data_IF_419754300353
#
_entry.id   IF_419754300353
#
_cell.length_a   1.000
_cell.length_b   1.000
_cell.length_c   1.000
_cell.angle_alpha   90.00
_cell.angle_beta   90.00
_cell.angle_gamma   90.00
#
_symmetry.space_group_name_H-M   'P 1'
#
loop_
_entity.id
_entity.type
_entity.pdbx_description
1 polymer ?
#
# COMPACT_ATOMS: atom_id res chain seq x y z
N UNK A 1 7.96 35.09 9.87
CA UNK A 1 7.63 33.29 9.59
C UNK A 1 8.39 32.86 8.38
N UNK A 2 8.48 31.76 8.46
CA UNK A 2 8.99 30.73 6.79
C UNK A 2 7.30 30.39 6.24
N UNK A 3 6.74 30.19 5.05
CA UNK A 3 6.09 30.29 4.38
C UNK A 3 5.20 28.73 5.23
N UNK A 4 6.82 27.65 5.07
CA UNK A 4 6.56 26.57 5.76
C UNK A 4 5.73 26.27 6.99
N UNK A 5 5.88 27.19 8.03
CA UNK A 5 5.99 27.97 9.09
C UNK A 5 4.17 28.04 9.21
N UNK A 6 3.87 29.29 8.14
CA UNK A 6 2.67 29.34 8.51
C UNK A 6 1.56 27.86 7.36
N UNK A 7 2.07 27.59 7.08
CA UNK A 7 1.79 26.49 5.94
C UNK A 7 1.34 25.30 7.42
N UNK A 8 2.32 25.06 8.10
CA UNK A 8 1.99 23.96 9.40
C UNK A 8 0.80 24.47 10.48
N UNK A 9 1.22 25.74 10.81
CA UNK A 9 0.08 26.67 11.69
C UNK A 9 -1.07 26.58 10.76
N UNK A 10 -1.46 26.86 9.75
CA UNK A 10 -2.84 26.91 8.96
C UNK A 10 -3.25 25.18 9.09
N UNK A 11 -2.45 24.35 8.53
CA UNK A 11 -2.87 22.69 8.25
C UNK A 11 -3.52 22.52 10.23
N UNK A 12 -2.52 22.71 10.87
CA UNK A 12 -3.12 22.42 12.48
C UNK A 12 -4.43 22.88 12.69
N UNK A 13 -4.56 24.00 12.37
CA UNK A 13 -5.74 24.75 12.87
C UNK A 13 -7.02 24.05 12.08
N UNK A 14 -7.01 24.37 11.06
CA UNK A 14 -7.68 23.21 10.39
C UNK A 14 -8.04 21.75 10.38
N UNK A 15 -7.15 21.37 11.03
CA UNK A 15 -6.79 19.53 11.43
C UNK A 15 -7.52 19.83 12.88
N UNK A 16 -7.42 20.91 13.71
CA UNK A 16 -7.80 21.19 15.08
C UNK A 16 -9.44 21.10 15.01
N UNK A 17 -9.67 21.98 14.35
CA UNK A 17 -11.19 22.41 13.91
C UNK A 17 -11.94 21.51 13.46
N UNK A 18 -11.59 20.65 12.26
CA UNK A 18 -12.01 19.69 11.84
C UNK A 18 -12.32 18.71 13.01
N UNK A 19 -11.51 17.88 13.53
CA UNK A 19 -11.67 17.12 14.48
C UNK A 19 -12.67 17.67 15.94
N UNK A 20 -12.61 19.16 16.60
CA UNK A 20 -13.59 19.50 17.42
C UNK A 20 -14.99 19.65 16.95
N UNK A 21 -15.40 19.74 15.67
CA UNK A 21 -16.49 20.19 14.92
C UNK A 21 -17.53 18.68 14.44
N UNK A 22 -16.17 17.40 14.79
CA UNK A 22 -17.08 16.27 14.54
C UNK A 22 -16.64 15.44 15.53
N UNK A 23 -16.21 15.98 16.79
CA UNK A 23 -15.61 15.43 18.04
C UNK A 23 -17.44 14.53 18.93
N UNK A 24 -18.73 15.22 18.39
CA UNK A 24 -19.81 14.38 18.63
C UNK A 24 -19.71 12.45 18.30
N UNK A 25 -20.93 11.97 19.55
CA UNK A 25 -20.62 10.57 19.45
C UNK A 25 -22.30 10.27 18.46
N UNK A 26 -22.48 9.19 18.22
CA UNK A 26 -23.57 8.63 17.12
C UNK A 26 -23.90 7.25 17.37
N UNK A 27 -25.07 7.18 18.10
CA UNK A 27 -25.51 5.71 18.35
C UNK A 27 -25.01 4.76 17.49
N UNK A 28 -24.85 3.82 17.76
CA UNK A 28 -24.42 2.50 16.90
C UNK A 28 -24.99 1.40 17.57
N UNK A 29 -25.66 0.44 16.44
CA UNK A 29 -26.40 -0.66 17.11
C UNK A 29 -24.87 -1.79 16.88
N UNK A 30 -24.43 -2.66 17.62
CA UNK A 30 -23.94 -3.88 17.84
C UNK A 30 -24.12 -5.05 17.58
N UNK A 31 -23.53 -5.94 17.04
CA UNK A 31 -24.28 -7.42 16.97
C UNK A 31 -24.80 -7.96 18.81
N UNK A 32 -23.50 -7.30 19.19
CA UNK A 32 -24.02 -8.15 20.99
C UNK A 32 -24.47 -6.44 21.93
N UNK A 33 -24.19 -5.32 21.25
CA UNK A 33 -24.92 -4.28 22.10
C UNK A 33 -25.40 -3.08 21.30
N UNK A 34 -26.43 -2.63 21.77
CA UNK A 34 -28.05 -1.54 21.06
C UNK A 34 -27.05 -0.03 21.72
N UNK A 35 -27.44 0.77 20.66
CA UNK A 35 -27.31 2.37 21.25
C UNK A 35 -26.06 2.43 22.23
N UNK A 36 -25.11 1.47 21.56
CA UNK A 36 -23.44 2.36 22.10
C UNK A 36 -23.15 3.79 21.32
N UNK A 37 -23.09 4.49 22.30
CA UNK A 37 -22.20 5.85 21.73
C UNK A 37 -20.67 5.68 21.25
N UNK A 38 -20.69 6.33 20.17
CA UNK A 38 -19.21 5.61 19.30
C UNK A 38 -19.10 7.77 18.46
N UNK A 39 -17.31 8.06 18.86
CA UNK A 39 -17.45 9.28 18.31
C UNK A 39 -17.29 8.97 16.90
N UNK A 40 -17.68 9.79 15.81
CA UNK A 40 -17.57 9.87 14.40
C UNK A 40 -16.27 10.00 14.11
N UNK A 41 -15.42 10.31 14.65
CA UNK A 41 -13.70 10.71 14.37
C UNK A 41 -13.35 9.02 14.55
N UNK A 42 -13.62 8.40 15.46
CA UNK A 42 -13.33 6.40 15.72
C UNK A 42 -14.11 5.72 14.32
N UNK A 43 -15.18 5.83 14.03
CA UNK A 43 -16.17 4.98 13.27
C UNK A 43 -15.09 5.93 11.46
N UNK A 44 -14.60 6.99 11.46
CA UNK A 44 -14.31 7.24 10.01
C UNK A 44 -12.40 6.54 10.47
N UNK A 45 -11.83 6.95 11.36
CA UNK A 45 -10.72 6.45 11.68
C UNK A 45 -10.74 4.82 11.09
N UNK A 46 -11.64 4.23 11.70
CA UNK A 46 -11.99 2.86 11.50
C UNK A 46 -11.94 2.64 9.95
N UNK A 47 -13.04 2.82 9.11
CA UNK A 47 -13.13 3.58 7.46
C UNK A 47 -12.05 3.30 6.92
N UNK A 48 -10.89 4.65 7.12
CA UNK A 48 -9.73 4.39 6.86
C UNK A 48 -8.72 3.15 6.68
N UNK A 49 -8.42 3.16 8.23
CA UNK A 49 -8.05 1.81 8.15
C UNK A 49 -8.08 0.55 7.49
N UNK A 50 -9.73 0.16 7.29
CA UNK A 50 -9.93 -0.95 6.91
C UNK A 50 -10.07 -0.91 4.90
N UNK A 51 -10.60 0.85 4.90
CA UNK A 51 -10.20 0.80 3.19
C UNK A 51 -9.04 0.93 3.01
N UNK A 52 -7.52 1.45 3.57
CA UNK A 52 -6.27 0.98 3.02
C UNK A 52 -5.46 -0.44 3.41
N UNK A 53 -6.27 -1.36 4.30
CA UNK A 53 -6.15 -2.52 3.91
C UNK A 53 -6.24 -3.15 2.88
N UNK A 54 -7.81 -2.88 2.52
CA UNK A 54 -8.64 -3.54 1.49
C UNK A 54 -7.51 -2.76 -0.25
N UNK A 55 -7.25 -1.75 0.14
CA UNK A 55 -6.83 -1.01 -1.03
C UNK A 55 -5.21 -1.80 -1.01
N UNK A 56 -4.67 -1.84 -0.27
CA UNK A 56 -3.29 -2.29 -0.03
C UNK A 56 -3.11 -3.84 -0.34
N UNK A 57 -4.16 -4.63 -0.30
CA UNK A 57 -4.24 -6.22 -0.70
C UNK A 57 -4.50 -5.99 -1.81
N UNK A 58 -5.60 -5.30 -2.34
CA UNK A 58 -6.15 -5.70 -3.49
C UNK A 58 -5.01 -4.98 -4.64
N UNK A 59 -4.60 -3.36 -4.84
CA UNK A 59 -3.40 -3.11 -5.07
C UNK A 59 -2.06 -3.32 -5.20
N UNK A 60 -1.77 -4.78 -4.54
CA UNK A 60 -0.46 -5.25 -4.83
C UNK A 60 -0.42 -5.82 -5.88
N UNK A 61 0.37 -5.48 -6.97
CA UNK A 61 0.85 -6.12 -8.12
C UNK A 61 1.47 -7.39 -7.84
N UNK A 62 0.69 -8.63 -8.24
CA UNK A 62 0.55 -10.00 -8.51
C UNK A 62 2.06 -10.37 -8.94
N UNK A 63 3.02 -11.27 -8.96
CA UNK A 63 3.45 -11.28 -10.25
C UNK A 63 3.43 -11.94 -11.19
N UNK A 64 3.19 -11.57 -12.32
CA UNK A 64 2.96 -12.35 -13.18
C UNK A 64 3.81 -13.00 -13.84
N UNK A 65 3.49 -14.54 -14.88
CA UNK A 65 4.97 -14.91 -14.73
C UNK A 65 5.79 -14.27 -15.87
N UNK A 66 5.70 -13.44 -16.40
CA UNK A 66 6.51 -12.37 -16.81
C UNK A 66 7.49 -11.85 -16.42
N UNK A 67 6.99 -11.60 -15.19
CA UNK A 67 8.58 -10.99 -13.67
C UNK A 67 9.34 -11.86 -13.17
N UNK A 68 8.68 -13.11 -13.89
CA UNK A 68 9.63 -14.17 -12.95
C UNK A 68 10.96 -14.23 -14.32
N UNK A 69 10.69 -14.57 -15.50
CA UNK A 69 11.47 -14.38 -16.47
C UNK A 69 12.74 -13.30 -16.48
N UNK A 70 12.26 -11.74 -16.09
CA UNK A 70 13.03 -10.89 -15.83
C UNK A 70 13.90 -11.14 -14.73
N UNK A 71 13.59 -11.53 -13.48
CA UNK A 71 14.28 -12.13 -12.52
C UNK A 71 15.48 -13.56 -12.67
N UNK A 72 15.06 -13.98 -13.77
CA UNK A 72 15.88 -15.75 -14.06
C UNK A 72 16.63 -14.67 -15.13
N UNK A 73 16.42 -14.04 -15.60
CA UNK A 73 17.44 -13.22 -17.08
C UNK A 73 18.40 -12.12 -15.87
N UNK A 74 18.11 -11.56 -15.08
CA UNK A 74 18.89 -10.47 -14.10
C UNK A 74 19.42 -11.42 -13.02
N UNK A 75 19.40 -12.69 -12.67
CA UNK A 75 20.58 -13.04 -11.97
C UNK A 75 21.40 -14.50 -12.76
N UNK A 76 20.68 -14.46 -13.81
CA UNK A 76 21.39 -14.90 -14.65
C UNK A 76 23.19 -14.61 -14.84
N UNK A 77 24.40 -15.51 -14.56
CA UNK A 77 25.28 -14.96 -14.97
C UNK A 77 25.34 -14.62 -16.29
N UNK A 78 25.79 -13.51 -16.71
CA UNK A 78 26.14 -12.87 -18.46
C UNK A 78 27.24 -14.51 -18.84
N UNK A 79 26.77 -15.28 -18.77
CA UNK A 79 27.00 -16.12 -19.98
C UNK A 79 26.87 -16.12 -21.43
N UNK A 80 27.77 -15.35 -22.03
CA UNK A 80 28.32 -15.27 -23.40
C UNK A 80 27.04 -16.46 -23.84
N UNK A 81 26.03 -15.32 -24.71
CA UNK A 81 25.15 -16.21 -25.76
C UNK A 81 26.13 -16.86 -26.50
N UNK A 82 26.34 -18.71 -25.50
CA UNK A 82 26.10 -19.35 -26.93
C UNK A 82 27.50 -19.72 -27.79
N UNK A 83 28.45 -20.08 -27.01
CA UNK A 83 29.84 -20.71 -27.51
C UNK A 83 29.48 -22.48 -27.13
N UNK A 84 28.92 -23.45 -28.31
CA UNK A 84 28.67 -24.36 -27.90
C UNK A 84 29.99 -25.47 -27.18
N UNK A 85 30.13 -26.28 -26.31
CA UNK A 85 31.18 -27.09 -25.87
C UNK A 85 32.36 -27.28 -27.28
N UNK A 86 33.57 -27.45 -27.07
CA UNK A 86 33.91 -28.18 -28.48
C UNK A 86 33.60 -29.35 -29.11
N UNK A 87 33.47 -30.56 -27.56
CA UNK A 87 32.68 -31.84 -27.52
C UNK A 87 30.95 -31.83 -27.93
N UNK A 88 30.72 -31.02 -28.20
CA UNK A 88 29.37 -30.73 -28.89
C UNK A 88 29.13 -30.24 -30.42
N UNK A 89 30.61 -29.46 -30.87
CA UNK A 89 30.37 -29.30 -32.42
C UNK A 89 30.58 -30.37 -33.01
N UNK A 90 31.63 -30.82 -32.54
CA UNK A 90 31.81 -32.74 -33.23
C UNK A 90 30.66 -33.17 -33.56
N UNK A 91 29.46 -33.14 -32.36
CA UNK A 91 28.09 -33.91 -32.78
C UNK A 91 27.29 -33.63 -33.88
N UNK A 92 27.77 -32.51 -34.41
CA UNK A 92 26.83 -32.06 -35.07
C UNK A 92 27.48 -31.32 -36.31
N UNK A 93 28.79 -32.14 -36.93
CA UNK A 93 29.44 -32.11 -37.83
C UNK A 93 28.94 -33.47 -38.49
#
# INVERSE_FOLDING_TARGET
>A
MSAKTISIIILTALLTAFLFLNSDEVPFNFIVANDVQVSKLIVIGVCIIVGFIIGFVVGRPRKTVSSYDDEIEKHQPVSNKKELSDEDRDYIS
#
